data_IF_780789484405
#
_entry.id   IF_780789484405
#
_cell.length_a   1.000
_cell.length_b   1.000
_cell.length_c   1.000
_cell.angle_alpha   90.00
_cell.angle_beta   90.00
_cell.angle_gamma   90.00
#
_symmetry.space_group_name_H-M   'P 1'
#
loop_
_entity.id
_entity.type
_entity.pdbx_description
1 polymer ?
#
# COMPACT_ATOMS: atom_id res chain seq x y z
N UNK A 1 -65.58 -7.91 10.82
CA UNK A 1 -64.51 -7.43 11.90
C UNK A 1 -64.07 -8.71 12.06
N UNK A 2 -62.78 -9.57 11.53
CA UNK A 2 -61.48 -8.78 11.40
C UNK A 2 -60.50 -9.20 10.46
N UNK A 3 -59.85 -7.98 9.94
CA UNK A 3 -59.20 -8.29 8.66
C UNK A 3 -57.72 -9.35 9.00
N UNK A 4 -57.28 -9.85 7.73
CA UNK A 4 -56.43 -10.42 7.17
C UNK A 4 -55.10 -9.55 7.47
N UNK A 5 -53.87 -9.89 8.41
CA UNK A 5 -52.81 -9.23 8.56
C UNK A 5 -51.69 -10.40 8.08
N UNK A 6 -51.06 -10.27 6.38
CA UNK A 6 -49.67 -10.95 5.98
C UNK A 6 -48.91 -10.47 6.96
N UNK A 7 -48.32 -11.51 7.72
CA UNK A 7 -46.87 -11.12 7.89
C UNK A 7 -45.52 -10.50 6.85
N UNK A 8 -45.71 -9.31 7.06
CA UNK A 8 -44.47 -9.29 6.20
C UNK A 8 -43.29 -9.23 6.46
N UNK A 9 -42.74 -9.68 5.80
CA UNK A 9 -40.52 -9.58 6.32
C UNK A 9 -40.38 -8.27 6.69
N UNK A 10 -39.76 -8.68 8.00
CA UNK A 10 -39.04 -7.42 8.55
C UNK A 10 -37.92 -7.34 8.11
N UNK A 11 -38.45 -6.12 7.00
CA UNK A 11 -36.86 -5.43 6.13
C UNK A 11 -36.42 -4.63 7.45
N UNK A 12 -35.23 -5.16 8.08
CA UNK A 12 -34.34 -4.10 9.38
C UNK A 12 -33.80 -3.34 8.36
N UNK A 13 -34.09 -1.97 8.18
CA UNK A 13 -33.54 -1.13 7.28
C UNK A 13 -32.50 -0.23 8.38
N UNK A 14 -31.79 -1.14 8.67
CA UNK A 14 -30.47 -0.66 9.38
C UNK A 14 -29.83 0.56 8.52
N UNK A 15 -30.47 1.66 9.70
CA UNK A 15 -29.84 3.21 9.05
C UNK A 15 -28.43 3.03 9.44
N UNK A 16 -27.72 3.01 8.09
CA UNK A 16 -26.38 2.73 7.95
C UNK A 16 -25.68 4.36 7.94
N UNK A 17 -25.21 5.16 8.58
CA UNK A 17 -24.47 6.31 8.05
C UNK A 17 -23.29 6.30 7.80
N UNK A 18 -23.10 6.90 6.22
CA UNK A 18 -21.47 6.70 5.79
C UNK A 18 -21.08 8.07 5.66
N UNK A 19 -19.69 8.34 6.44
CA UNK A 19 -19.08 9.62 6.61
C UNK A 19 -18.12 9.46 5.01
N UNK A 20 -18.76 9.84 3.66
CA UNK A 20 -18.03 10.33 2.33
C UNK A 20 -16.64 10.41 2.38
N UNK A 21 -16.05 11.61 2.84
CA UNK A 21 -15.01 11.79 2.98
C UNK A 21 -13.75 11.02 3.57
N UNK A 22 -14.11 10.25 3.80
CA UNK A 22 -13.15 9.03 4.26
C UNK A 22 -12.97 7.98 3.30
N UNK A 23 -13.73 7.82 1.98
CA UNK A 23 -13.78 6.96 1.05
C UNK A 23 -12.74 7.85 -0.33
N UNK A 24 -11.81 6.78 -0.90
CA UNK A 24 -10.58 7.44 -1.92
C UNK A 24 -11.79 7.03 -3.20
N UNK A 25 -12.93 7.15 -3.08
CA UNK A 25 -14.02 7.30 -4.64
C UNK A 25 -14.94 6.35 -4.33
N UNK A 26 -15.77 5.91 -5.28
CA UNK A 26 -17.02 5.33 -5.49
C UNK A 26 -16.81 3.68 -5.70
N UNK A 27 -15.38 3.03 -6.09
CA UNK A 27 -15.22 1.61 -5.79
C UNK A 27 -14.83 0.88 -4.12
N UNK A 28 -14.02 1.99 -3.54
CA UNK A 28 -13.85 1.82 -2.46
C UNK A 28 -15.14 1.70 -1.19
N UNK A 29 -16.27 2.94 -2.00
CA UNK A 29 -17.13 2.69 -0.83
C UNK A 29 -18.60 1.16 -1.49
N UNK A 30 -18.03 0.96 -2.62
CA UNK A 30 -18.70 -0.40 -2.73
C UNK A 30 -18.47 -1.67 -2.05
N UNK A 31 -16.78 -1.79 -2.31
CA UNK A 31 -16.51 -2.56 -1.83
C UNK A 31 -16.72 -2.49 0.00
N UNK A 32 -17.04 -1.19 0.29
CA UNK A 32 -17.13 -1.21 2.16
C UNK A 32 -18.38 -1.78 2.89
N UNK A 33 -19.56 -1.43 1.64
CA UNK A 33 -21.12 -1.60 1.69
C UNK A 33 -20.94 -3.20 1.37
N UNK A 34 -20.29 -3.74 0.39
CA UNK A 34 -20.36 -5.55 0.52
C UNK A 34 -19.93 -5.90 1.47
N UNK A 35 -18.70 -5.47 1.57
CA UNK A 35 -18.14 -6.34 2.89
C UNK A 35 -18.90 -6.12 4.41
N UNK A 36 -19.14 -4.87 4.52
CA UNK A 36 -19.83 -4.24 5.54
C UNK A 36 -21.58 -5.70 5.91
N UNK A 37 -21.95 -6.13 4.63
CA UNK A 37 -22.90 -6.64 4.66
C UNK A 37 -22.46 -8.11 4.35
N UNK A 38 -21.17 -9.10 4.49
CA UNK A 38 -21.20 -9.95 4.40
C UNK A 38 -21.40 -10.82 2.96
N UNK A 39 -21.66 -10.02 1.88
CA UNK A 39 -21.93 -9.95 0.62
C UNK A 39 -20.48 -10.81 -0.56
N UNK A 40 -21.02 -11.91 -1.25
CA UNK A 40 -19.85 -12.31 -2.35
C UNK A 40 -20.16 -11.35 -3.33
N UNK A 41 -18.66 -10.99 -3.72
CA UNK A 41 -18.27 -9.47 -4.80
C UNK A 41 -18.60 -10.54 -6.13
N UNK A 42 -18.44 -12.28 -5.90
CA UNK A 42 -19.28 -12.59 -7.47
C UNK A 42 -20.26 -12.67 -7.60
N UNK A 43 -21.43 -12.87 -6.47
CA UNK A 43 -22.81 -12.73 -6.35
C UNK A 43 -23.55 -11.52 -5.66
N UNK A 44 -23.66 -10.69 -6.42
CA UNK A 44 -23.76 -9.17 -5.65
C UNK A 44 -24.86 -8.79 -5.75
N UNK A 45 -26.00 -8.60 -5.07
CA UNK A 45 -27.37 -8.17 -4.93
C UNK A 45 -27.61 -6.62 -5.27
N UNK A 46 -27.42 -6.00 -6.78
CA UNK A 46 -27.01 -5.19 -6.79
C UNK A 46 -28.63 -4.16 -6.31
N UNK A 47 -29.72 -4.65 -6.34
CA UNK A 47 -30.81 -3.97 -6.15
C UNK A 47 -31.14 -3.27 -4.77
N UNK A 48 -29.84 -4.21 -3.98
CA UNK A 48 -30.10 -3.56 -2.60
C UNK A 48 -28.46 -2.42 -2.34
N UNK A 49 -27.35 -2.84 -2.96
CA UNK A 49 -26.20 -2.19 -3.41
C UNK A 49 -26.40 -1.41 -3.96
N UNK A 50 -27.24 -0.76 -4.80
CA UNK A 50 -27.33 0.47 -5.90
C UNK A 50 -27.96 1.34 -4.83
N UNK A 51 -29.43 0.89 -4.03
CA UNK A 51 -30.11 1.59 -2.99
C UNK A 51 -29.05 1.93 -1.71
N UNK A 52 -28.16 1.66 -1.53
CA UNK A 52 -27.41 2.03 -0.49
C UNK A 52 -26.69 2.84 -0.61
N UNK A 53 -26.11 2.42 -2.10
CA UNK A 53 -25.21 3.75 -2.83
C UNK A 53 -25.81 4.69 -2.52
N UNK A 54 -26.82 4.91 -3.40
CA UNK A 54 -27.59 6.05 -3.58
C UNK A 54 -27.58 6.77 -2.45
N UNK A 55 -28.61 6.03 -1.23
CA UNK A 55 -28.74 6.88 0.31
C UNK A 55 -27.38 7.56 0.21
N UNK A 56 -26.11 6.60 0.22
CA UNK A 56 -24.92 7.04 0.92
C UNK A 56 -24.69 8.64 0.52
N UNK A 57 -24.58 8.53 -0.95
CA UNK A 57 -24.50 9.71 -1.50
C UNK A 57 -25.00 11.23 -1.67
N UNK A 58 -26.76 10.59 -1.52
CA UNK A 58 -27.67 11.57 -1.37
C UNK A 58 -27.35 12.79 -0.29
N UNK A 59 -26.10 12.28 0.69
CA UNK A 59 -25.99 13.48 2.07
C UNK A 59 -24.75 14.27 1.66
N UNK A 60 -24.46 13.97 0.18
CA UNK A 60 -22.79 15.05 -0.62
C UNK A 60 -23.66 16.14 -0.76
N UNK A 61 -22.96 17.25 -0.18
CA UNK A 61 -22.91 18.69 -0.38
C UNK A 61 -22.80 19.18 -1.86
N UNK A 62 -23.44 19.84 -2.34
CA UNK A 62 -23.49 20.41 -3.55
C UNK A 62 -21.57 21.22 -4.07
N UNK A 63 -21.15 21.58 -2.88
CA UNK A 63 -19.80 22.19 -2.74
C UNK A 63 -18.27 21.02 -2.91
N UNK A 64 -18.83 19.61 -3.02
CA UNK A 64 -17.97 18.70 -3.51
C UNK A 64 -18.01 18.30 -4.84
N UNK A 65 -18.32 19.42 -5.44
CA UNK A 65 -18.35 18.56 -7.10
C UNK A 65 -17.33 18.15 -7.75
N UNK A 66 -16.28 18.14 -7.31
CA UNK A 66 -15.08 17.90 -8.32
C UNK A 66 -14.90 16.23 -7.79
N UNK A 67 -15.27 15.78 -6.98
CA UNK A 67 -15.51 14.48 -6.26
C UNK A 67 -17.00 13.60 -6.75
N UNK A 68 -17.87 14.54 -6.96
CA UNK A 68 -19.39 14.52 -7.06
C UNK A 68 -19.30 13.38 -8.79
N UNK A 69 -18.46 14.03 -9.94
CA UNK A 69 -18.67 13.05 -11.31
C UNK A 69 -18.53 11.82 -11.45
N UNK A 70 -17.66 11.05 -10.24
CA UNK A 70 -17.12 10.13 -10.13
C UNK A 70 -18.59 8.93 -9.34
N UNK A 71 -19.02 9.58 -8.32
CA UNK A 71 -20.20 9.07 -7.60
C UNK A 71 -21.47 9.22 -8.73
N UNK A 72 -21.87 10.08 -8.94
CA UNK A 72 -23.21 9.92 -10.03
C UNK A 72 -22.89 9.39 -11.56
N UNK A 73 -21.28 8.58 -12.13
CA UNK A 73 -21.42 7.54 -13.34
C UNK A 73 -21.43 7.06 -12.77
N UNK A 74 -20.99 6.38 -11.36
CA UNK A 74 -21.38 4.92 -10.82
C UNK A 74 -22.58 4.57 -10.49
N UNK A 75 -23.55 5.53 -9.70
CA UNK A 75 -24.58 5.98 -9.56
C UNK A 75 -25.78 5.19 -11.18
N UNK A 76 -25.32 6.08 -11.84
CA UNK A 76 -26.18 5.72 -13.30
C UNK A 76 -25.99 4.71 -13.67
N UNK A 77 -24.51 3.82 -13.86
CA UNK A 77 -24.44 2.44 -14.23
C UNK A 77 -24.67 1.39 -13.12
N UNK A 78 -25.19 1.38 -11.97
CA UNK A 78 -25.68 0.80 -11.02
C UNK A 78 -27.29 0.33 -11.40
N UNK A 79 -27.77 2.02 -11.62
CA UNK A 79 -29.11 1.95 -12.05
C UNK A 79 -29.10 1.22 -13.47
N UNK A 80 -28.79 1.37 -14.46
CA UNK A 80 -28.41 0.84 -15.43
C UNK A 80 -28.64 -0.94 -15.35
N UNK A 81 -27.34 -1.77 -14.87
CA UNK A 81 -26.81 -2.84 -14.22
C UNK A 81 -28.75 -3.53 -13.60
N UNK A 82 -28.69 -2.39 -12.86
CA UNK A 82 -30.19 -3.07 -12.43
C UNK A 82 -31.39 -2.98 -13.17
N UNK A 83 -31.55 -2.05 -14.06
CA UNK A 83 -32.62 -2.31 -14.96
C UNK A 83 -32.42 -3.31 -15.84
N UNK A 84 -31.23 -3.92 -16.09
CA UNK A 84 -30.83 -4.77 -17.18
C UNK A 84 -31.03 -5.96 -16.52
N UNK A 85 -31.23 -6.12 -15.16
CA UNK A 85 -31.44 -7.63 -14.47
C UNK A 85 -32.40 -7.73 -14.29
N UNK A 86 -33.57 -6.64 -14.14
CA UNK A 86 -34.97 -6.65 -13.84
C UNK A 86 -36.03 -6.88 -14.95
N UNK A 87 -35.11 -6.65 -16.81
CA UNK A 87 -35.85 -6.44 -17.66
C UNK A 87 -35.78 -7.97 -17.75
N UNK A 88 -37.12 -8.72 -18.80
CA UNK A 88 -37.38 -9.46 -19.40
C UNK A 88 -36.48 -9.32 -20.84
N UNK A 89 -35.50 -10.18 -21.06
CA UNK A 89 -34.47 -10.60 -21.80
C UNK A 89 -35.02 -11.18 -22.98
N UNK A 90 -35.06 -10.85 -24.18
CA UNK A 90 -35.77 -11.25 -25.54
C UNK A 90 -34.87 -12.66 -26.15
N UNK A 91 -35.15 -13.97 -26.03
CA UNK A 91 -33.62 -15.23 -26.65
C UNK A 91 -33.18 -15.86 -25.35
N UNK A 92 -32.10 -16.92 -25.99
CA UNK A 92 -31.32 -17.66 -25.23
C UNK A 92 -30.38 -17.33 -25.38
N UNK A 93 -29.86 -15.85 -25.69
CA UNK A 93 -28.33 -15.61 -26.06
C UNK A 93 -27.49 -16.23 -25.06
N UNK A 94 -26.35 -16.54 -24.75
CA UNK A 94 -25.50 -15.98 -23.82
C UNK A 94 -24.43 -15.11 -23.43
N UNK A 95 -25.87 -13.80 -22.78
CA UNK A 95 -25.10 -12.47 -22.79
C UNK A 95 -24.65 -12.60 -21.38
N UNK A 96 -23.15 -11.98 -21.17
CA UNK A 96 -22.67 -11.91 -20.49
C UNK A 96 -23.01 -11.61 -19.13
N UNK A 97 -23.09 -11.24 -18.02
CA UNK A 97 -23.77 -10.99 -16.76
C UNK A 97 -23.34 -9.20 -16.74
N UNK A 98 -24.30 -9.10 -16.83
CA UNK A 98 -24.59 -7.52 -16.57
C UNK A 98 -23.65 -6.66 -15.80
N UNK A 99 -23.19 -7.65 -14.47
CA UNK A 99 -22.40 -7.59 -13.16
C UNK A 99 -20.98 -7.46 -13.55
N UNK A 100 -20.44 -8.26 -14.80
CA UNK A 100 -19.09 -8.61 -14.60
C UNK A 100 -18.03 -7.25 -14.96
N UNK A 101 -18.09 -6.59 -15.77
CA UNK A 101 -17.77 -5.65 -15.89
C UNK A 101 -17.55 -4.70 -14.51
N UNK A 102 -18.45 -4.39 -13.75
CA UNK A 102 -18.37 -3.74 -12.34
C UNK A 102 -17.42 -4.56 -11.48
N UNK A 103 -17.66 -6.44 -11.28
CA UNK A 103 -16.88 -6.94 -10.15
C UNK A 103 -15.08 -7.14 -10.90
N UNK A 104 -15.42 -7.20 -12.05
CA UNK A 104 -13.53 -6.79 -12.20
C UNK A 104 -12.97 -5.76 -11.95
N UNK A 105 -13.84 -4.62 -12.59
CA UNK A 105 -13.39 -3.11 -11.42
C UNK A 105 -12.77 -3.17 -10.27
N UNK A 106 -13.71 -3.99 -9.45
CA UNK A 106 -13.76 -3.95 -7.88
C UNK A 106 -12.63 -4.87 -7.31
N UNK A 107 -12.66 -6.04 -8.01
CA UNK A 107 -11.02 -7.08 -8.06
C UNK A 107 -10.21 -5.84 -8.49
N UNK A 108 -9.80 -5.58 -9.74
CA UNK A 108 -8.65 -5.11 -9.91
C UNK A 108 -8.47 -3.57 -8.60
N UNK A 109 -9.59 -3.13 -8.10
CA UNK A 109 -9.03 -2.20 -7.60
C UNK A 109 -8.89 -2.83 -6.10
N UNK A 110 -9.51 -3.76 -5.68
CA UNK A 110 -8.96 -4.50 -4.67
C UNK A 110 -7.50 -4.95 -4.41
N UNK A 111 -6.98 -5.05 -5.76
CA UNK A 111 -5.52 -5.35 -5.56
C UNK A 111 -4.81 -4.83 -5.65
N UNK A 112 -5.28 -3.31 -6.26
CA UNK A 112 -4.03 -2.36 -6.43
C UNK A 112 -3.89 -1.65 -5.03
N UNK A 113 -5.09 -1.63 -3.95
CA UNK A 113 -5.60 -1.41 -2.99
C UNK A 113 -4.31 -2.01 -1.96
N UNK A 114 -4.03 -3.29 -2.06
CA UNK A 114 -3.37 -4.20 -1.22
C UNK A 114 -1.93 -4.37 -1.60
N UNK A 115 -1.55 -4.10 -3.14
CA UNK A 115 -0.29 -3.66 -2.90
C UNK A 115 0.24 -2.01 -2.67
N UNK A 116 -0.79 -1.24 -2.74
CA UNK A 116 -0.45 0.06 -2.99
C UNK A 116 -0.50 -0.21 -1.05
N UNK A 117 -0.57 -0.59 -0.45
CA UNK A 117 -0.63 -0.95 1.37
C UNK A 117 0.84 -1.46 1.47
N UNK A 118 1.18 -2.66 0.82
CA UNK A 118 2.32 -3.50 0.89
C UNK A 118 3.38 -2.60 0.89
N UNK A 119 3.71 -1.68 -0.57
CA UNK A 119 4.39 -1.03 -0.67
C UNK A 119 4.43 0.26 0.20
N UNK A 120 3.31 0.78 0.88
CA UNK A 120 3.73 1.92 2.36
C UNK A 120 4.42 1.02 3.03
N UNK A 121 4.00 0.00 3.86
CA UNK A 121 4.92 -0.69 4.52
C UNK A 121 5.84 -0.95 4.21
N UNK A 122 6.53 -1.23 3.17
CA UNK A 122 7.98 -1.10 2.28
C UNK A 122 8.83 0.06 2.39
N UNK A 123 7.88 0.96 1.74
CA UNK A 123 8.32 2.51 2.25
C UNK A 123 9.09 2.81 3.26
N UNK A 124 7.83 2.86 4.38
CA UNK A 124 8.03 3.30 6.10
C UNK A 124 9.62 2.05 6.52
N UNK A 125 9.40 0.81 5.95
CA UNK A 125 11.37 0.56 6.06
C UNK A 125 11.82 0.79 5.32
N UNK A 126 11.97 1.05 4.43
CA UNK A 126 13.28 1.62 3.46
C UNK A 126 13.37 3.16 4.09
N UNK A 127 12.60 3.80 4.51
CA UNK A 127 12.44 5.05 5.53
C UNK A 127 13.58 5.37 6.66
N UNK A 128 13.57 3.82 7.16
CA UNK A 128 14.46 3.55 8.67
C UNK A 128 15.91 3.42 8.26
N UNK A 129 16.52 3.38 6.72
CA UNK A 129 17.33 3.04 6.63
C UNK A 129 17.94 4.19 5.68
N UNK A 130 18.74 5.10 6.41
CA UNK A 130 20.11 6.20 6.04
C UNK A 130 21.14 5.59 4.84
N UNK A 131 21.21 6.23 3.48
CA UNK A 131 22.19 6.19 2.64
C UNK A 131 23.42 6.91 3.15
N UNK A 132 24.89 6.26 3.13
CA UNK A 132 25.66 6.98 3.21
C UNK A 132 25.76 8.43 2.09
N UNK A 133 24.81 8.56 1.49
CA UNK A 133 25.20 9.37 0.53
C UNK A 133 26.10 9.06 -0.59
N UNK A 134 26.47 9.69 -1.95
CA UNK A 134 27.94 9.38 -2.51
C UNK A 134 28.79 10.25 -2.07
N UNK A 135 29.90 8.52 -1.22
CA UNK A 135 31.18 9.06 -1.39
C UNK A 135 32.21 9.18 -2.23
N UNK A 136 32.65 10.06 -2.42
CA UNK A 136 33.89 10.14 -3.57
C UNK A 136 35.10 8.88 -3.44
N UNK A 137 35.26 8.33 -4.41
CA UNK A 137 36.53 7.61 -4.04
C UNK A 137 37.52 7.78 -3.47
N UNK A 138 38.15 7.04 -2.20
CA UNK A 138 39.36 8.10 -1.88
C UNK A 138 40.33 8.33 -2.75
N UNK A 139 40.86 9.41 -3.26
CA UNK A 139 41.89 9.56 -4.11
C UNK A 139 42.69 8.54 -4.02
N UNK A 140 43.46 8.01 -5.00
CA UNK A 140 44.34 7.13 -5.15
C UNK A 140 45.73 8.28 -5.09
N UNK A 141 46.01 7.70 -3.63
CA UNK A 141 47.30 8.45 -3.74
C UNK A 141 47.99 7.77 -4.38
N UNK A 142 48.32 8.46 -5.51
CA UNK A 142 49.69 8.55 -6.01
C UNK A 142 51.35 8.85 -5.57
N UNK A 143 51.32 7.74 -5.29
CA UNK A 143 52.67 7.79 -4.52
C UNK A 143 53.45 8.50 -5.34
N UNK A 144 53.79 9.66 -5.55
CA UNK A 144 54.69 10.46 -5.97
C UNK A 144 55.98 9.90 -5.45
N UNK A 145 56.95 8.91 -6.26
CA UNK A 145 58.14 8.80 -6.07
C UNK A 145 59.03 10.25 -5.67
N UNK A 146 58.74 10.33 -4.75
CA UNK A 146 60.14 11.36 -3.96
C UNK A 146 61.14 10.75 -4.13
N UNK A 147 62.03 10.97 -5.05
CA UNK A 147 63.49 10.91 -4.74
C UNK A 147 64.00 11.36 -3.42
N UNK A 148 64.21 10.21 -2.57
CA UNK A 148 65.23 10.77 -1.36
C UNK A 148 66.17 11.42 -1.89
N UNK A 149 66.37 12.75 -1.63
CA UNK A 149 67.87 13.20 -1.84
C UNK A 149 68.19 12.75 -0.40
N UNK A 150 69.27 11.90 -0.14
CA UNK A 150 68.83 11.22 1.24
C UNK A 150 70.52 10.34 0.92
N UNK A 151 71.49 11.07 1.89
CA UNK A 151 72.45 9.65 1.43
C UNK A 151 72.63 8.56 2.47
N UNK A 152 73.31 7.63 2.70
CA UNK A 152 72.95 6.19 3.28
C UNK A 152 73.55 7.14 4.96
N UNK A 153 74.40 8.26 4.94
CA UNK A 153 74.62 8.32 6.41
C UNK A 153 73.48 9.31 6.57
N UNK A 154 72.72 9.65 5.94
CA UNK A 154 71.78 10.64 6.77
C UNK A 154 70.57 10.03 7.62
N UNK A 155 70.38 9.04 6.44
CA UNK A 155 69.10 7.43 7.16
C UNK A 155 70.04 7.11 8.46
N UNK A 156 71.02 6.95 8.30
CA UNK A 156 71.62 6.26 9.41
C UNK A 156 72.03 6.60 10.72
N UNK A 157 71.53 8.45 10.89
CA UNK A 157 72.06 9.36 11.85
C UNK A 157 70.60 9.65 12.15
N UNK A 158 69.47 9.30 11.22
CA UNK A 158 68.17 10.02 11.61
C UNK A 158 67.78 8.34 12.27
N UNK A 159 67.91 7.45 12.17
CA UNK A 159 67.92 5.83 12.55
C UNK A 159 68.28 6.41 14.36
N UNK A 160 69.77 6.37 14.17
CA UNK A 160 70.02 6.47 15.67
C UNK A 160 69.32 7.85 16.43
N UNK A 161 68.72 8.55 16.38
CA UNK A 161 68.04 10.00 16.42
C UNK A 161 66.84 9.48 17.00
N UNK A 162 66.44 8.97 16.11
CA UNK A 162 64.62 7.58 16.95
C UNK A 162 64.92 7.08 17.96
N UNK A 163 64.28 7.69 18.89
CA UNK A 163 64.10 6.93 19.94
C UNK A 163 62.58 5.74 19.87
N UNK A 164 62.57 4.46 20.05
CA UNK A 164 61.38 3.91 19.76
C UNK A 164 60.06 4.07 20.43
N UNK A 165 59.17 4.69 19.78
CA UNK A 165 58.07 4.67 20.76
C UNK A 165 57.27 3.57 21.27
N UNK A 166 57.35 4.18 22.96
CA UNK A 166 57.07 2.53 23.96
C UNK A 166 55.64 2.06 23.12
N UNK A 167 54.94 1.27 22.44
CA UNK A 167 54.19 0.32 21.90
C UNK A 167 52.98 1.16 22.77
N UNK A 168 51.67 1.59 22.60
CA UNK A 168 50.66 2.52 22.99
C UNK A 168 49.86 1.31 23.41
N UNK A 169 49.94 0.18 23.80
CA UNK A 169 48.85 -0.98 24.12
C UNK A 169 49.27 -2.07 23.64
N UNK A 170 49.13 -3.42 23.81
CA UNK A 170 49.10 -4.35 23.31
C UNK A 170 47.05 -4.48 23.06
N UNK A 171 47.37 -4.45 22.05
CA UNK A 171 45.29 -4.77 20.85
C UNK A 171 45.64 -6.48 21.45
N UNK A 172 45.26 -6.78 22.46
CA UNK A 172 44.77 -7.80 22.73
C UNK A 172 43.62 -8.24 22.27
N UNK A 173 43.67 -9.05 20.75
CA UNK A 173 42.72 -9.50 19.79
C UNK A 173 42.39 -10.57 20.37
N UNK A 174 40.98 -9.95 21.59
CA UNK A 174 39.87 -11.24 22.23
C UNK A 174 39.59 -11.88 21.00
N UNK A 175 39.00 -12.89 20.30
CA UNK A 175 38.03 -13.99 19.68
C UNK A 175 37.19 -14.39 20.49
N UNK A 176 36.32 -13.45 20.44
CA UNK A 176 34.71 -14.12 21.01
C UNK A 176 34.27 -14.88 19.68
N UNK A 177 33.81 -16.05 20.48
CA UNK A 177 33.01 -17.25 19.46
C UNK A 177 32.02 -17.20 19.83
N UNK A 178 31.39 -16.95 18.88
CA UNK A 178 29.89 -16.77 18.64
C UNK A 178 29.42 -17.82 17.92
N UNK A 179 27.80 -18.31 18.56
CA UNK A 179 27.69 -19.44 18.10
C UNK A 179 26.35 -18.83 16.51
N UNK A 180 26.25 -19.71 15.79
CA UNK A 180 25.59 -19.62 14.16
C UNK A 180 24.11 -19.21 14.31
N UNK A 181 23.81 -19.29 15.71
CA UNK A 181 22.19 -18.85 15.88
C UNK A 181 22.54 -17.58 16.42
N UNK A 182 23.41 -16.96 17.27
CA UNK A 182 23.44 -15.90 17.62
C UNK A 182 24.14 -15.05 16.47
N UNK A 183 24.69 -15.21 15.60
CA UNK A 183 25.05 -14.32 14.37
C UNK A 183 23.63 -13.75 13.55
N UNK A 184 22.68 -14.83 13.69
CA UNK A 184 21.48 -14.78 12.40
C UNK A 184 20.60 -13.34 13.36
N UNK A 185 20.72 -13.37 14.71
CA UNK A 185 19.64 -11.88 14.90
C UNK A 185 20.34 -10.81 15.26
N UNK A 186 21.47 -10.70 15.25
CA UNK A 186 22.28 -9.24 15.04
C UNK A 186 22.75 -8.80 13.67
#
# INVERSE_FOLDING_TARGET
>A
MDLRFAEGAIVRDDFFLVEIERFQGPLDLLLHLIRTQDIDVFDIPVARITAQFLKAIEGLDAEDLDSAGEFLETAATLIRIKAQMLLPREGDDEDEDPRAELVRRLLEYEQIREISQRMRASEADRGRRFSKGFIPARPKLLHQEMPLETTWADVLSAALAVEMPTPKGLHRVTTRTISMQEKVVL
#
